data_IF_315793207584
#
_entry.id   IF_315793207584
#
_cell.length_a   1.000
_cell.length_b   1.000
_cell.length_c   1.000
_cell.angle_alpha   90.00
_cell.angle_beta   90.00
_cell.angle_gamma   90.00
#
_symmetry.space_group_name_H-M   'P 1'
#
loop_
_entity.id
_entity.type
_entity.pdbx_description
1 polymer ?
#
# COMPACT_ATOMS: atom_id res chain seq x y z
N UNK A 1 -7.61 16.04 7.07
CA UNK A 1 -9.02 15.65 7.53
C UNK A 1 -10.01 16.31 6.17
N UNK A 2 -10.35 15.54 5.43
CA UNK A 2 -11.44 15.95 4.17
C UNK A 2 -12.58 16.17 5.02
N UNK A 3 -13.18 17.12 5.67
CA UNK A 3 -14.56 17.55 6.34
C UNK A 3 -14.78 18.16 4.54
N UNK A 4 -15.60 17.84 3.84
CA UNK A 4 -16.31 18.28 2.91
C UNK A 4 -17.32 16.89 2.68
N UNK A 5 -18.99 17.11 2.34
CA UNK A 5 -19.49 16.91 1.48
C UNK A 5 -19.74 17.59 0.01
N UNK A 6 -18.36 18.18 -0.47
CA UNK A 6 -18.22 18.30 -1.92
C UNK A 6 -17.70 17.50 -3.08
N UNK A 7 -18.15 17.42 -3.72
CA UNK A 7 -17.84 16.49 -5.68
C UNK A 7 -16.40 16.62 -5.21
N UNK A 8 -16.31 14.66 -5.04
CA UNK A 8 -14.50 14.09 -5.55
C UNK A 8 -13.78 15.13 -6.01
N UNK A 9 -12.32 15.40 -6.44
CA UNK A 9 -11.23 16.10 -6.90
C UNK A 9 -11.49 15.47 -8.64
N UNK A 10 -11.43 16.21 -9.47
CA UNK A 10 -11.74 15.55 -10.59
C UNK A 10 -10.87 14.53 -10.95
N UNK A 11 -10.01 14.24 -10.68
CA UNK A 11 -8.74 13.16 -10.85
C UNK A 11 -9.06 12.25 -9.85
N UNK A 12 -10.41 12.13 -9.02
CA UNK A 12 -10.74 10.83 -8.31
C UNK A 12 -12.46 10.51 -9.11
N UNK A 13 -12.86 11.05 -9.59
CA UNK A 13 -14.36 10.78 -10.97
C UNK A 13 -14.26 9.35 -11.14
N UNK A 14 -12.88 9.40 -12.09
CA UNK A 14 -12.81 7.69 -12.71
C UNK A 14 -12.67 6.96 -11.88
N UNK A 15 -11.92 7.17 -10.78
CA UNK A 15 -11.63 5.99 -9.46
C UNK A 15 -12.88 5.97 -8.67
N UNK A 16 -13.54 6.59 -8.43
CA UNK A 16 -15.09 6.64 -7.75
C UNK A 16 -16.60 6.66 -8.75
N UNK A 17 -16.39 6.62 -9.88
CA UNK A 17 -17.48 6.57 -10.91
C UNK A 17 -17.86 5.64 -11.40
N UNK A 18 -17.43 4.02 -11.06
CA UNK A 18 -18.13 2.77 -11.31
C UNK A 18 -19.43 2.80 -10.27
N UNK A 19 -20.13 3.31 -10.60
CA UNK A 19 -21.43 3.65 -9.52
C UNK A 19 -22.13 1.60 -9.49
N UNK A 20 -22.09 0.79 -9.36
CA UNK A 20 -22.77 -0.41 -8.88
C UNK A 20 -23.24 -0.11 -6.99
N UNK A 21 -23.90 0.54 -7.44
CA UNK A 21 -24.84 1.22 -5.94
C UNK A 21 -25.01 0.05 -5.30
N UNK A 22 -24.21 -0.58 -3.69
CA UNK A 22 -24.57 -1.89 -3.44
C UNK A 22 -25.52 -0.88 -2.24
N UNK A 23 -26.82 -1.03 -2.23
CA UNK A 23 -27.81 -0.48 -1.14
C UNK A 23 -28.25 -1.62 -0.03
N UNK A 24 -27.65 -1.44 0.98
CA UNK A 24 -27.73 -2.64 2.30
C UNK A 24 -27.71 -1.63 3.46
N UNK A 25 -28.18 -2.30 4.54
CA UNK A 25 -28.11 -1.90 6.50
C UNK A 25 -26.98 -1.58 6.71
N UNK A 26 -26.39 -0.10 7.07
CA UNK A 26 -25.28 0.32 7.17
C UNK A 26 -24.13 -0.59 7.96
N UNK A 27 -24.62 -1.58 8.94
CA UNK A 27 -23.60 -2.51 9.39
C UNK A 27 -23.37 -3.82 8.18
N UNK A 28 -23.78 -4.02 7.44
CA UNK A 28 -24.06 -4.80 6.67
C UNK A 28 -22.52 -4.69 5.24
N UNK A 29 -22.80 -3.16 5.44
CA UNK A 29 -21.92 -2.35 3.89
C UNK A 29 -20.83 -2.12 4.73
N UNK A 30 -20.25 -2.05 5.99
CA UNK A 30 -19.21 -2.04 6.79
C UNK A 30 -18.52 -3.74 7.03
N UNK A 31 -19.74 -4.47 7.19
CA UNK A 31 -19.27 -5.61 7.40
C UNK A 31 -18.44 -6.52 5.77
N UNK A 32 -19.06 -5.97 4.81
CA UNK A 32 -18.48 -5.91 3.13
C UNK A 32 -17.27 -5.41 3.32
N UNK A 33 -16.50 -3.89 4.03
CA UNK A 33 -15.50 -3.24 4.24
C UNK A 33 -14.73 -3.81 4.78
N UNK A 34 -14.74 -4.40 5.63
CA UNK A 34 -13.76 -5.03 6.73
C UNK A 34 -13.19 -6.41 6.06
N UNK A 35 -14.04 -7.32 5.24
CA UNK A 35 -13.66 -8.45 5.41
C UNK A 35 -13.30 -8.77 3.55
N UNK A 36 -12.74 -7.49 2.81
CA UNK A 36 -12.06 -7.48 1.80
C UNK A 36 -10.52 -8.87 1.98
N UNK A 37 -10.06 -8.33 2.89
CA UNK A 37 -8.72 -8.92 2.85
C UNK A 37 -8.73 -10.69 3.22
N UNK A 38 -9.92 -10.59 3.59
CA UNK A 38 -10.79 -12.33 3.85
C UNK A 38 -11.28 -12.75 2.36
N UNK A 39 -11.61 -11.88 1.53
CA UNK A 39 -12.82 -12.32 0.35
C UNK A 39 -11.28 -12.56 -0.80
N UNK A 40 -10.20 -11.27 -0.43
CA UNK A 40 -8.86 -11.84 -1.01
C UNK A 40 -8.11 -12.52 -1.09
N UNK A 41 -7.81 -13.54 0.25
CA UNK A 41 -7.20 -14.48 0.38
C UNK A 41 -7.91 -15.51 -0.14
N UNK A 42 -9.26 -15.81 -0.53
CA UNK A 42 -10.23 -16.70 -0.91
C UNK A 42 -10.03 -16.80 -2.35
N UNK A 43 -9.22 -15.84 -3.18
CA UNK A 43 -9.17 -16.06 -4.50
C UNK A 43 -7.59 -16.78 -4.87
N UNK A 44 -6.80 -16.42 -3.49
CA UNK A 44 -5.53 -16.84 -3.87
C UNK A 44 -4.12 -15.91 -2.87
N UNK A 45 -3.04 -16.74 -3.00
CA UNK A 45 -1.79 -16.11 -1.58
C UNK A 45 -2.02 -14.38 -2.61
N UNK A 46 -2.09 -13.08 -2.08
CA UNK A 46 -2.04 -11.97 -2.80
C UNK A 46 -0.35 -11.75 -1.85
N UNK A 47 0.19 -11.21 -3.14
CA UNK A 47 1.26 -9.60 -2.39
C UNK A 47 0.74 -8.69 -2.31
N UNK A 48 0.63 -8.70 -0.94
CA UNK A 48 -0.33 -7.14 -0.43
C UNK A 48 0.87 -6.24 -0.24
N UNK A 49 0.59 -4.80 -0.76
CA UNK A 49 1.17 -3.44 -0.47
C UNK A 49 -0.01 -2.83 0.35
N UNK A 50 0.50 -2.16 1.66
CA UNK A 50 0.06 -0.86 2.02
C UNK A 50 0.51 0.46 1.93
N UNK A 51 0.26 1.49 1.49
CA UNK A 51 0.97 2.08 0.28
C UNK A 51 0.38 4.09 0.92
N UNK A 52 0.41 4.85 0.90
CA UNK A 52 0.32 6.29 0.70
C UNK A 52 0.59 6.99 -0.28
N UNK A 53 -0.28 7.47 -1.40
CA UNK A 53 -0.33 8.12 -2.35
C UNK A 53 -0.84 9.94 -1.96
N UNK A 54 -0.43 10.66 -3.19
CA UNK A 54 -1.15 12.18 -3.03
C UNK A 54 -2.19 11.48 -4.29
N UNK A 55 -3.32 12.22 -3.00
CA UNK A 55 -4.72 12.13 -3.60
C UNK A 55 -5.14 12.11 -5.18
N UNK A 56 -4.18 13.07 -5.78
CA UNK A 56 -4.73 14.04 -6.82
C UNK A 56 -3.61 12.75 -7.71
N UNK A 57 -2.98 12.19 -7.32
CA UNK A 57 -2.20 11.28 -8.43
C UNK A 57 -2.92 9.78 -8.08
N UNK A 58 -3.77 9.70 -7.40
CA UNK A 58 -4.38 8.18 -6.99
C UNK A 58 -5.12 7.24 -8.72
N UNK A 59 -5.85 7.99 -9.34
CA UNK A 59 -6.01 7.62 -10.63
C UNK A 59 -5.13 7.51 -11.28
N UNK A 60 -4.46 7.90 -11.53
CA UNK A 60 -3.20 7.95 -12.61
C UNK A 60 -2.29 6.23 -12.16
N UNK A 61 -2.45 6.60 -11.03
CA UNK A 61 -1.54 5.17 -10.24
C UNK A 61 -2.25 4.18 -10.44
N UNK A 62 -3.07 3.78 -10.52
CA UNK A 62 -4.20 3.08 -10.29
C UNK A 62 -4.56 2.67 -12.13
N UNK A 63 -4.34 3.18 -12.88
CA UNK A 63 -3.83 2.96 -14.32
C UNK A 63 -2.66 2.31 -14.32
N UNK A 64 -1.67 3.11 -14.15
CA UNK A 64 -0.04 2.54 -13.90
C UNK A 64 -0.28 1.11 -13.93
N UNK A 65 -0.98 0.57 -12.18
CA UNK A 65 -0.23 -0.05 -11.85
C UNK A 65 -1.12 -1.57 -12.36
N UNK A 66 -2.19 -0.93 -12.99
CA UNK A 66 -2.82 -2.21 -13.68
C UNK A 66 -2.10 -1.99 -15.30
N UNK A 67 -1.28 -1.80 -16.01
CA UNK A 67 -0.41 -1.76 -16.84
C UNK A 67 0.90 -2.29 -16.49
N UNK A 68 1.27 -2.28 -15.29
CA UNK A 68 2.40 -3.18 -14.80
C UNK A 68 2.23 -4.00 -14.67
N UNK A 69 0.85 -4.83 -14.46
CA UNK A 69 0.51 -6.25 -14.39
C UNK A 69 -0.08 -7.36 -15.57
N UNK A 70 0.60 -8.52 -16.00
CA UNK A 70 0.28 -8.71 -16.72
C UNK A 70 -1.07 -9.55 -16.74
N UNK A 71 -1.71 -9.67 -18.09
CA UNK A 71 -3.53 -9.79 -17.67
C UNK A 71 -4.42 -11.06 -17.75
N UNK A 72 -3.33 -11.66 -16.81
CA UNK A 72 -3.67 -13.14 -15.98
C UNK A 72 -3.71 -12.74 -14.46
N UNK A 73 -2.92 -11.73 -14.04
CA UNK A 73 -2.95 -11.31 -13.04
C UNK A 73 -4.01 -10.47 -12.17
N UNK A 74 -4.81 -11.18 -10.98
CA UNK A 74 -6.07 -10.41 -10.39
C UNK A 74 -5.38 -9.32 -9.76
N UNK A 75 -5.73 -7.88 -9.96
CA UNK A 75 -5.62 -7.10 -9.06
C UNK A 75 -6.82 -6.39 -8.20
N UNK A 76 -6.52 -6.27 -7.00
CA UNK A 76 -7.46 -5.62 -5.95
C UNK A 76 -6.80 -4.41 -5.06
N UNK A 77 -7.84 -3.30 -5.37
CA UNK A 77 -7.48 -1.85 -4.94
C UNK A 77 -8.54 -1.77 -4.13
N UNK A 78 -8.15 -1.70 -2.44
CA UNK A 78 -9.11 -0.66 -1.84
C UNK A 78 -8.33 0.08 -1.17
N UNK A 79 -9.14 0.46 0.30
CA UNK A 79 -8.68 1.50 1.40
C UNK A 79 -8.79 2.37 2.17
N UNK A 80 -8.57 3.53 2.56
CA UNK A 80 -8.66 4.92 2.95
C UNK A 80 -8.42 6.08 2.21
N UNK A 81 -9.44 6.19 1.49
CA UNK A 81 -9.20 7.40 0.26
C UNK A 81 -8.89 8.62 0.82
N UNK A 82 -9.47 9.23 2.11
CA UNK A 82 -9.62 10.20 3.00
C UNK A 82 -8.21 10.51 2.68
N UNK A 83 -7.31 9.61 3.26
CA UNK A 83 -5.63 9.89 3.46
C UNK A 83 -4.87 9.65 2.80
N UNK A 84 -5.20 8.67 1.59
CA UNK A 84 -4.33 8.34 0.37
C UNK A 84 -3.79 7.23 0.90
N UNK A 85 -4.06 6.74 1.60
CA UNK A 85 -3.88 5.27 2.11
C UNK A 85 -4.46 4.39 1.28
N UNK A 86 -3.91 3.28 0.50
CA UNK A 86 -4.36 2.56 -0.88
C UNK A 86 -3.87 1.20 -0.39
N UNK A 87 -4.37 -0.22 -0.20
CA UNK A 87 -4.01 -1.57 -0.30
C UNK A 87 -4.06 -2.29 -2.02
N UNK A 88 -3.02 -2.32 -2.04
CA UNK A 88 -2.82 -3.15 -2.95
C UNK A 88 -2.89 -4.36 -3.65
N UNK A 89 -3.50 -4.92 -3.65
CA UNK A 89 -3.29 -6.92 -3.57
C UNK A 89 -3.20 -7.08 -4.75
N UNK A 90 -2.06 -8.16 -5.37
CA UNK A 90 -1.46 -8.31 -6.54
C UNK A 90 -1.79 -10.35 -6.02
N UNK A 91 -2.68 -10.94 -7.05
CA UNK A 91 -3.01 -12.13 -6.92
C UNK A 91 -2.92 -13.25 -8.15
N UNK A 92 -2.25 -14.38 -8.25
CA UNK A 92 -1.57 -14.90 -9.45
C UNK A 92 -0.43 -14.96 -9.16
N UNK A 93 0.56 -14.45 -9.00
CA UNK A 93 2.08 -14.34 -9.22
C UNK A 93 2.48 -15.79 -8.14
N UNK A 94 3.78 -16.25 -8.08
CA UNK A 94 3.73 -17.33 -7.12
C UNK A 94 4.21 -16.24 -5.52
N UNK A 95 3.68 -16.60 -4.84
CA UNK A 95 3.96 -15.64 -3.43
C UNK A 95 5.56 -15.57 -3.02
N UNK A 96 6.65 -16.45 -3.85
CA UNK A 96 7.92 -16.01 -3.31
C UNK A 96 8.32 -15.32 -4.77
N UNK A 97 7.76 -15.24 -5.37
CA UNK A 97 8.61 -14.34 -6.03
C UNK A 97 8.17 -12.89 -6.07
N UNK A 98 9.10 -12.03 -5.46
CA UNK A 98 9.27 -10.81 -4.87
C UNK A 98 9.68 -9.85 -6.19
N UNK A 99 10.07 -10.35 -7.09
CA UNK A 99 10.01 -9.16 -8.67
C UNK A 99 8.95 -7.99 -8.81
N UNK A 100 7.23 -8.54 -8.64
CA UNK A 100 6.67 -8.06 -8.60
C UNK A 100 5.98 -6.65 -7.36
N UNK A 101 6.80 -7.30 -5.76
CA UNK A 101 6.68 -6.32 -4.75
C UNK A 101 7.87 -5.25 -5.23
N UNK A 102 9.15 -5.12 -5.96
CA UNK A 102 9.86 -4.23 -6.06
C UNK A 102 9.43 -3.48 -7.36
N UNK A 103 8.63 -3.79 -8.65
CA UNK A 103 7.84 -3.05 -9.52
C UNK A 103 6.66 -2.40 -8.98
N UNK A 104 5.74 -2.58 -7.80
CA UNK A 104 4.62 -2.22 -7.61
C UNK A 104 5.25 -0.87 -6.26
N UNK A 105 6.10 -0.99 -5.28
CA UNK A 105 6.82 -0.35 -4.65
C UNK A 105 7.29 0.59 -5.38
N UNK A 106 8.55 0.55 -6.15
CA UNK A 106 8.98 1.57 -7.11
C UNK A 106 7.93 2.64 -8.30
N UNK A 107 6.70 1.82 -8.23
CA UNK A 107 5.52 2.63 -9.24
C UNK A 107 5.57 3.67 -7.56
N UNK A 108 4.91 3.25 -6.86
CA UNK A 108 4.89 3.64 -5.49
C UNK A 108 5.39 5.18 -5.68
N UNK A 109 6.68 4.97 -5.64
CA UNK A 109 7.59 5.76 -5.11
C UNK A 109 8.04 7.10 -6.21
N UNK A 110 7.32 6.65 -7.56
CA UNK A 110 7.39 7.54 -8.91
C UNK A 110 6.48 8.76 -8.50
N UNK A 111 5.48 7.98 -8.44
CA UNK A 111 4.28 8.66 -7.88
C UNK A 111 4.21 9.75 -6.45
N UNK A 112 5.30 9.60 -5.95
CA UNK A 112 5.34 10.13 -4.82
C UNK A 112 4.86 9.95 -3.73
N UNK A 113 4.92 8.46 -3.47
CA UNK A 113 3.79 7.84 -2.10
C UNK A 113 5.09 7.27 -0.96
N UNK A 114 4.69 6.25 -0.30
CA UNK A 114 5.46 5.77 0.65
C UNK A 114 5.11 4.30 0.77
N UNK A 115 5.97 3.91 0.89
CA UNK A 115 6.01 2.31 0.77
C UNK A 115 5.35 1.42 1.55
N UNK A 116 4.87 2.13 3.13
CA UNK A 116 4.45 2.10 3.76
C UNK A 116 3.10 2.92 4.69
N UNK A 117 2.04 2.63 4.87
CA UNK A 117 1.56 3.67 5.58
C UNK A 117 1.06 3.26 6.91
N UNK A 118 0.02 1.76 7.34
CA UNK A 118 -0.16 1.54 8.26
C UNK A 118 0.68 0.29 9.23
N UNK A 119 1.06 -0.46 8.02
CA UNK A 119 1.73 -2.24 8.72
C UNK A 119 3.31 -1.83 8.80
N UNK A 120 3.88 -0.89 8.44
CA UNK A 120 5.35 -0.56 8.52
C UNK A 120 6.87 -1.33 8.19
N UNK A 121 7.39 -1.29 8.24
CA UNK A 121 8.83 -1.82 7.40
C UNK A 121 8.66 -3.36 7.46
N UNK A 122 9.60 -3.71 8.55
CA UNK A 122 9.20 -4.94 8.49
C UNK A 122 10.40 -5.82 8.10
N UNK A 123 10.67 -7.00 7.96
CA UNK A 123 11.29 -7.90 7.23
C UNK A 123 11.04 -7.93 5.65
N UNK A 124 9.80 -7.69 5.62
CA UNK A 124 9.56 -7.41 4.11
C UNK A 124 9.87 -6.11 3.32
N UNK A 125 9.83 -5.82 4.30
CA UNK A 125 9.99 -3.93 3.35
C UNK A 125 11.33 -3.43 3.45
N UNK A 126 12.07 -4.25 4.52
CA UNK A 126 13.74 -3.37 4.40
C UNK A 126 14.78 -3.15 3.15
N UNK A 127 14.37 -3.81 1.84
CA UNK A 127 14.83 -3.54 0.84
C UNK A 127 14.13 -2.50 0.03
N UNK A 128 13.15 -1.61 0.63
CA UNK A 128 12.08 -0.59 -0.08
C UNK A 128 12.70 0.55 0.68
N UNK A 129 12.97 0.61 1.83
CA UNK A 129 12.63 1.51 2.54
C UNK A 129 13.42 2.93 1.80
N UNK A 130 14.42 2.72 1.52
CA UNK A 130 14.94 3.56 0.05
C UNK A 130 14.38 4.33 -0.38
N UNK A 131 13.12 4.24 -0.42
CA UNK A 131 12.20 4.49 -1.62
C UNK A 131 10.97 5.58 -1.05
N UNK A 132 11.17 5.27 0.50
CA UNK A 132 10.75 6.39 1.08
C UNK A 132 11.14 7.30 2.12
N UNK A 133 12.36 6.78 1.90
CA UNK A 133 13.29 7.70 3.13
C UNK A 133 14.50 8.16 2.29
N UNK A 134 15.24 9.22 2.66
CA UNK A 134 16.06 10.12 2.32
C UNK A 134 17.60 8.85 3.09
N UNK A 135 18.76 9.14 2.71
CA UNK A 135 19.73 8.54 3.38
C UNK A 135 19.88 9.04 4.69
N UNK A 136 19.95 10.58 4.47
CA UNK A 136 20.31 11.08 6.17
C UNK A 136 18.56 10.82 6.70
N UNK A 137 17.48 10.83 6.66
CA UNK A 137 16.64 9.93 7.30
C UNK A 137 16.98 8.75 8.39
N UNK A 138 17.30 7.79 6.75
CA UNK A 138 17.73 6.56 7.33
C UNK A 138 18.95 6.65 7.96
N UNK A 139 19.76 7.08 8.55
CA UNK A 139 20.92 7.23 9.04
C UNK A 139 20.63 7.36 10.21
N UNK A 140 19.75 8.78 10.67
CA UNK A 140 19.27 9.02 12.17
C UNK A 140 18.37 8.12 12.77
N UNK A 141 17.29 7.54 12.13
CA UNK A 141 16.99 5.92 12.76
C UNK A 141 18.01 5.21 13.37
N UNK A 142 18.84 5.13 12.54
CA UNK A 142 19.73 4.21 12.63
C UNK A 142 20.84 4.75 13.55
N UNK A 143 21.03 5.97 13.98
CA UNK A 143 21.53 6.38 15.38
C UNK A 143 20.82 6.42 17.04
N UNK A 144 19.43 6.83 16.39
CA UNK A 144 18.50 6.27 17.60
C UNK A 144 18.62 4.59 17.57
N UNK A 145 18.47 3.48 17.18
CA UNK A 145 18.74 2.10 17.32
C UNK A 145 19.71 2.18 18.12
N UNK A 146 21.04 2.80 17.45
CA UNK A 146 22.41 1.90 17.72
C UNK A 146 22.65 2.42 19.78
N UNK A 147 22.01 4.21 20.00
CA UNK A 147 21.82 4.39 21.30
C UNK A 147 20.90 3.69 21.86
N UNK A 148 19.90 3.02 21.76
CA UNK A 148 19.08 2.32 22.74
C UNK A 148 19.64 0.93 23.03
N UNK A 149 19.60 0.54 21.27
CA UNK A 149 20.48 -1.13 21.52
C UNK A 149 21.91 -1.16 20.64
N UNK A 150 22.40 -0.99 21.89
CA UNK A 150 24.15 -0.95 21.36
C UNK A 150 24.56 -2.40 21.16
N UNK A 151 23.88 -3.45 21.82
CA UNK A 151 24.20 -4.68 21.22
C UNK A 151 23.11 -5.85 20.36
N UNK A 152 22.55 -4.53 19.56
CA UNK A 152 22.14 -5.82 18.31
C UNK A 152 21.14 -6.64 18.46
N UNK A 153 20.43 -6.82 20.16
CA UNK A 153 19.34 -7.49 20.38
C UNK A 153 18.06 -7.89 20.01
N UNK A 154 17.42 -6.25 19.69
CA UNK A 154 16.67 -6.00 19.79
C UNK A 154 15.93 -6.00 18.62
N UNK A 155 15.09 -7.28 18.07
CA UNK A 155 14.95 -7.67 16.76
C UNK A 155 15.52 -7.28 15.67
N UNK A 156 16.61 -8.37 15.36
CA UNK A 156 17.88 -7.42 14.37
C UNK A 156 16.92 -8.47 13.15
N UNK A 157 17.20 -7.23 12.19
CA UNK A 157 16.70 -8.10 10.53
C UNK A 157 15.45 -6.69 9.87
N UNK A 158 14.95 -6.30 10.86
CA UNK A 158 13.41 -5.95 11.08
C UNK A 158 12.86 -4.25 9.89
N UNK A 159 14.14 -3.51 10.45
CA UNK A 159 14.31 -2.34 9.82
C UNK A 159 15.26 -2.11 9.20
N UNK A 160 16.03 -2.48 9.62
CA UNK A 160 17.43 -2.44 8.54
C UNK A 160 18.25 -3.30 8.68
N UNK A 161 19.13 -4.08 7.61
CA UNK A 161 19.73 -5.24 7.48
C UNK A 161 20.56 -5.57 8.87
N UNK A 162 20.33 -6.89 8.99
CA UNK A 162 20.83 -7.47 10.13
C UNK A 162 22.62 -7.53 9.84
#
# INVERSE_FOLDING_TARGET
MWAGRGEPPASLVGLVASREHVVGEPRRLLEIRDRQSEAIARSGIPHKFDVTLPLGLLGEFTDAVRLLLPARVALYLFGHLGDGNLHVNVVGPDPDDQRIDGAVLEAVARFGGSVSAEHGIGRAKVPYLHLSRSAAEIEAMQAVKRALDPGGIMNPGVIFPA
#
